data_IF_522910524600
#
_entry.id   IF_522910524600
#
_cell.length_a   1.000
_cell.length_b   1.000
_cell.length_c   1.000
_cell.angle_alpha   90.00
_cell.angle_beta   90.00
_cell.angle_gamma   90.00
#
_symmetry.space_group_name_H-M   'P 1'
#
loop_
_entity.id
_entity.type
_entity.pdbx_description
1 polymer ?
#
# COMPACT_ATOMS: atom_id res chain seq x y z
N UNK A 1 -74.76 20.72 -30.51
CA UNK A 1 -73.89 20.37 -31.40
C UNK A 1 -72.52 18.92 -30.74
N UNK A 2 -73.21 18.05 -30.42
CA UNK A 2 -73.54 16.88 -31.32
C UNK A 2 -72.05 16.65 -31.44
N UNK A 3 -70.84 15.49 -31.94
CA UNK A 3 -71.35 14.07 -31.08
C UNK A 3 -70.38 13.31 -31.60
N UNK A 4 -69.64 12.56 -30.62
CA UNK A 4 -68.66 11.59 -30.68
C UNK A 4 -69.50 10.28 -31.53
N UNK A 5 -68.85 9.35 -32.65
CA UNK A 5 -68.15 8.25 -31.98
C UNK A 5 -67.09 7.56 -33.23
N UNK A 6 -66.54 6.37 -32.63
CA UNK A 6 -66.13 5.27 -32.74
C UNK A 6 -65.10 5.11 -34.15
N UNK A 7 -63.98 4.17 -33.98
CA UNK A 7 -63.00 3.53 -34.59
C UNK A 7 -63.71 2.20 -35.72
N UNK A 8 -63.01 1.94 -36.27
CA UNK A 8 -62.52 0.73 -36.71
C UNK A 8 -61.49 0.23 -37.08
N UNK A 9 -61.17 -1.31 -36.97
CA UNK A 9 -59.75 -1.98 -36.85
C UNK A 9 -59.53 -2.87 -37.66
N UNK A 10 -58.47 -3.84 -37.70
CA UNK A 10 -57.03 -4.10 -38.53
C UNK A 10 -56.93 -4.99 -39.72
N UNK A 11 -55.73 -5.11 -40.21
CA UNK A 11 -55.08 -6.08 -41.28
C UNK A 11 -54.23 -5.62 -42.55
N UNK A 12 -53.22 -6.46 -43.00
CA UNK A 12 -52.97 -7.55 -42.90
C UNK A 12 -50.63 -7.49 -43.39
N UNK A 13 -50.29 -8.46 -43.13
CA UNK A 13 -48.78 -9.64 -43.16
C UNK A 13 -48.28 -8.55 -44.55
N UNK A 14 -47.10 -8.23 -44.67
CA UNK A 14 -45.86 -8.82 -45.76
C UNK A 14 -44.91 -8.40 -45.01
N UNK A 15 -44.08 -9.08 -44.27
CA UNK A 15 -42.41 -9.30 -45.60
C UNK A 15 -41.68 -8.46 -46.46
N UNK A 16 -40.80 -8.13 -46.71
CA UNK A 16 -39.33 -8.65 -46.67
C UNK A 16 -38.34 -7.05 -46.72
N UNK A 17 -37.46 -6.97 -46.24
CA UNK A 17 -35.78 -7.45 -46.54
C UNK A 17 -34.80 -6.87 -45.73
N UNK A 18 -33.67 -7.42 -45.66
CA UNK A 18 -32.71 -7.77 -44.62
C UNK A 18 -31.25 -6.77 -45.30
N UNK A 19 -30.67 -5.46 -44.32
CA UNK A 19 -29.41 -5.24 -44.47
C UNK A 19 -28.43 -5.54 -43.49
N UNK A 20 -27.23 -6.59 -43.64
CA UNK A 20 -26.63 -7.26 -42.70
C UNK A 20 -25.39 -6.02 -42.23
N UNK A 21 -25.78 -6.41 -40.69
CA UNK A 21 -23.84 -5.77 -39.75
C UNK A 21 -23.42 -6.94 -39.45
N UNK A 22 -21.89 -6.76 -39.74
CA UNK A 22 -20.89 -7.54 -39.64
C UNK A 22 -21.12 -8.64 -38.28
N UNK A 23 -20.59 -10.20 -38.13
CA UNK A 23 -20.51 -10.66 -37.77
C UNK A 23 -19.60 -10.52 -35.74
N UNK A 24 -20.23 -11.27 -34.96
CA UNK A 24 -19.36 -11.13 -33.90
C UNK A 24 -18.48 -12.20 -33.67
N UNK A 25 -17.45 -12.51 -33.96
CA UNK A 25 -16.54 -13.69 -33.47
C UNK A 25 -16.84 -13.92 -31.91
N UNK A 26 -16.91 -15.68 -31.75
CA UNK A 26 -16.85 -15.89 -30.56
C UNK A 26 -15.59 -16.01 -29.47
N UNK A 27 -15.90 -15.29 -28.38
CA UNK A 27 -14.71 -15.39 -27.49
C UNK A 27 -14.36 -16.82 -27.12
N UNK A 28 -12.84 -16.97 -27.34
CA UNK A 28 -11.96 -17.96 -26.81
C UNK A 28 -11.76 -18.75 -25.61
N UNK A 29 -12.10 -20.18 -25.51
CA UNK A 29 -12.11 -20.63 -23.99
C UNK A 29 -10.57 -20.46 -23.56
N UNK A 30 -10.47 -20.25 -22.12
CA UNK A 30 -9.34 -19.49 -21.20
C UNK A 30 -8.96 -21.44 -20.79
N UNK A 31 -7.56 -21.47 -20.74
CA UNK A 31 -7.45 -22.74 -20.78
C UNK A 31 -7.39 -22.93 -18.43
N UNK A 32 -7.36 -24.02 -18.23
CA UNK A 32 -7.52 -24.71 -17.13
C UNK A 32 -6.26 -24.68 -15.89
N UNK A 33 -7.03 -23.94 -14.51
CA UNK A 33 -7.26 -23.15 -13.67
C UNK A 33 -5.59 -23.41 -12.80
N UNK A 34 -4.86 -24.33 -12.76
CA UNK A 34 -3.72 -25.04 -12.00
C UNK A 34 -2.25 -24.72 -12.59
N UNK A 35 -2.22 -24.23 -13.57
CA UNK A 35 -0.98 -23.57 -14.11
C UNK A 35 -0.74 -22.07 -13.34
N UNK A 36 -2.21 -21.29 -13.57
CA UNK A 36 -1.99 -19.93 -13.62
C UNK A 36 -1.64 -19.37 -12.26
N UNK A 37 -1.82 -19.81 -11.13
CA UNK A 37 -1.68 -19.25 -9.99
C UNK A 37 0.22 -19.59 -10.01
N UNK A 38 1.12 -20.00 -10.38
CA UNK A 38 2.22 -19.96 -10.12
C UNK A 38 2.89 -19.33 -11.04
N UNK A 39 2.67 -18.69 -12.22
CA UNK A 39 2.90 -17.91 -13.13
C UNK A 39 2.47 -16.46 -12.77
N UNK A 40 1.17 -16.72 -12.12
CA UNK A 40 0.77 -15.12 -11.46
C UNK A 40 1.60 -14.36 -10.98
N UNK A 41 2.30 -15.56 -9.58
CA UNK A 41 2.98 -15.32 -8.23
C UNK A 41 4.85 -14.65 -9.41
N UNK A 42 4.75 -15.52 -10.05
CA UNK A 42 6.21 -14.97 -10.57
C UNK A 42 6.26 -13.85 -11.83
N UNK A 43 5.27 -13.34 -12.16
CA UNK A 43 4.40 -12.38 -13.26
C UNK A 43 4.42 -11.13 -12.04
N UNK A 44 3.63 -11.08 -11.07
CA UNK A 44 3.60 -10.30 -10.16
C UNK A 44 4.32 -9.47 -9.35
N UNK A 45 5.44 -10.54 -8.83
CA UNK A 45 6.90 -10.08 -8.54
C UNK A 45 7.87 -9.19 -9.14
N UNK A 46 7.40 -9.74 -10.22
CA UNK A 46 8.16 -9.27 -11.90
C UNK A 46 7.87 -7.29 -12.03
N UNK A 47 6.42 -6.77 -11.69
CA UNK A 47 5.74 -5.44 -11.77
C UNK A 47 6.60 -4.78 -10.21
N UNK A 48 6.52 -5.39 -8.82
CA UNK A 48 6.63 -4.49 -8.04
C UNK A 48 8.20 -3.57 -7.92
N UNK A 49 8.68 -2.75 -8.92
CA UNK A 49 9.50 -1.97 -9.17
C UNK A 49 9.66 -1.07 -7.65
N UNK A 50 8.91 -0.54 -7.17
CA UNK A 50 8.93 -0.12 -5.84
C UNK A 50 8.89 -0.42 -4.24
N UNK A 51 9.79 -0.36 -3.76
CA UNK A 51 9.56 -1.17 -2.33
C UNK A 51 9.36 0.03 -0.85
N UNK A 52 8.40 -0.13 -0.58
CA UNK A 52 9.04 1.15 0.81
C UNK A 52 8.57 0.41 2.28
N UNK A 53 9.67 0.74 2.72
CA UNK A 53 9.86 0.17 4.13
C UNK A 53 9.11 1.01 5.50
N UNK A 54 8.06 1.07 6.07
CA UNK A 54 8.20 2.33 7.18
C UNK A 54 8.46 1.49 8.54
N UNK A 55 9.60 1.96 8.62
CA UNK A 55 10.40 1.62 10.10
C UNK A 55 10.41 2.25 11.33
N UNK A 56 10.50 1.74 12.54
CA UNK A 56 9.97 1.92 13.59
C UNK A 56 8.66 2.45 14.33
N UNK A 57 7.97 1.86 13.28
CA UNK A 57 6.40 2.20 13.41
C UNK A 57 6.03 1.77 14.84
N UNK A 58 5.34 2.56 16.28
CA UNK A 58 4.95 2.67 17.05
C UNK A 58 3.50 1.81 17.40
N UNK A 59 3.66 -0.10 16.88
CA UNK A 59 1.97 -0.90 17.30
C UNK A 59 2.36 -1.63 18.17
N UNK A 60 1.80 -1.03 19.15
CA UNK A 60 1.82 -2.19 20.40
C UNK A 60 -0.03 -2.58 20.68
N UNK A 61 0.32 -3.59 21.48
CA UNK A 61 -1.47 -3.88 22.30
C UNK A 61 -1.30 -3.76 23.78
N UNK A 62 -2.04 -3.42 23.89
CA UNK A 62 -2.71 -3.30 25.43
C UNK A 62 -3.86 -3.91 26.01
N UNK A 63 -3.88 -4.52 27.30
CA UNK A 63 -5.00 -4.78 27.78
C UNK A 63 -5.57 -4.11 28.20
N UNK A 64 -6.91 -3.48 28.64
CA UNK A 64 -7.44 -2.38 29.21
C UNK A 64 -7.85 -3.33 30.71
N UNK A 65 -8.77 -2.52 31.56
CA UNK A 65 -9.28 -2.69 32.47
C UNK A 65 -10.68 -3.91 32.44
N UNK A 66 -11.05 -3.94 31.55
CA UNK A 66 -12.10 -4.66 30.79
C UNK A 66 -11.74 -5.78 30.12
N UNK A 67 -10.39 -6.06 30.09
CA UNK A 67 -9.77 -7.36 29.38
C UNK A 67 -10.09 -7.21 27.98
N UNK A 68 -9.92 -6.12 27.49
CA UNK A 68 -10.04 -6.06 26.02
C UNK A 68 -8.95 -5.07 25.40
N UNK A 69 -8.24 -6.41 23.80
CA UNK A 69 -6.88 -5.59 23.97
C UNK A 69 -7.01 -4.60 22.75
N UNK A 70 -6.34 -3.35 22.74
CA UNK A 70 -6.46 -1.73 22.53
C UNK A 70 -4.95 -1.77 21.66
N UNK A 71 -4.62 -0.91 20.77
CA UNK A 71 -3.55 -0.46 20.28
C UNK A 71 -3.19 0.87 21.47
N UNK A 72 -2.17 0.98 21.36
CA UNK A 72 -1.60 1.09 22.58
C UNK A 72 -1.08 2.94 21.66
N UNK A 73 -1.70 4.19 22.56
CA UNK A 73 -1.48 5.68 21.74
C UNK A 73 -1.49 6.35 22.96
N UNK A 74 -1.02 7.21 22.44
CA UNK A 74 -0.66 8.67 23.40
C UNK A 74 -2.08 9.57 24.16
N UNK A 75 -3.01 9.31 23.83
CA UNK A 75 -4.70 10.02 24.02
C UNK A 75 -5.40 8.92 25.10
N UNK A 76 -5.72 7.56 24.84
CA UNK A 76 -6.66 7.16 25.13
C UNK A 76 -5.68 6.51 26.50
N UNK A 77 -4.45 6.36 26.48
CA UNK A 77 -3.67 5.24 27.37
C UNK A 77 -2.36 6.36 28.32
N UNK A 78 -2.42 7.75 28.25
CA UNK A 78 -1.83 8.54 29.10
C UNK A 78 -1.17 7.94 30.34
N UNK A 79 -1.92 7.95 30.70
CA UNK A 79 -1.96 6.96 32.51
C UNK A 79 -1.27 6.03 32.32
N UNK A 80 -1.61 5.15 31.61
CA UNK A 80 -0.92 3.72 31.35
C UNK A 80 0.38 3.73 31.41
N UNK A 81 0.82 4.30 29.95
CA UNK A 81 2.13 4.77 29.95
C UNK A 81 3.37 5.19 31.23
N UNK A 82 2.32 6.28 31.75
CA UNK A 82 3.28 6.95 32.93
C UNK A 82 3.64 5.86 34.16
N UNK A 83 2.54 5.30 34.08
CA UNK A 83 2.44 4.60 35.65
C UNK A 83 3.27 3.31 35.46
N UNK A 84 2.78 2.40 34.46
CA UNK A 84 3.07 1.17 34.04
C UNK A 84 4.13 0.32 33.41
N UNK A 85 4.37 1.26 31.92
CA UNK A 85 4.95 1.08 31.08
C UNK A 85 6.23 2.34 31.35
N UNK A 86 6.64 3.65 31.95
CA UNK A 86 7.12 4.39 32.31
C UNK A 86 7.97 4.89 31.45
N UNK A 87 7.25 4.83 30.36
CA UNK A 87 7.29 5.94 28.86
C UNK A 87 6.88 7.04 28.42
N UNK A 88 7.18 7.52 27.71
CA UNK A 88 6.91 9.01 27.33
C UNK A 88 5.36 8.53 26.14
N UNK A 89 4.19 9.10 26.88
CA UNK A 89 3.13 8.81 25.97
C UNK A 89 3.44 9.28 24.65
N UNK A 90 3.91 10.25 24.45
CA UNK A 90 3.97 10.71 23.07
C UNK A 90 4.91 10.01 22.02
N UNK A 91 5.77 9.37 22.90
CA UNK A 91 5.91 8.16 21.33
C UNK A 91 5.32 7.67 20.83
N UNK A 92 4.50 7.04 21.64
CA UNK A 92 2.93 5.81 21.14
C UNK A 92 1.91 6.48 20.31
N UNK A 93 2.22 6.79 19.08
CA UNK A 93 1.91 7.64 17.79
C UNK A 93 1.53 6.61 16.51
N UNK A 94 0.85 5.55 16.84
CA UNK A 94 0.42 4.84 15.85
C UNK A 94 -0.26 5.46 14.43
N UNK A 95 -0.88 6.51 15.05
CA UNK A 95 -1.63 7.31 13.86
C UNK A 95 -0.79 8.13 12.72
N UNK A 96 0.79 7.80 13.09
CA UNK A 96 1.44 8.27 11.94
C UNK A 96 1.89 7.31 11.12
N UNK A 97 1.58 6.00 11.39
CA UNK A 97 2.09 4.61 10.55
C UNK A 97 0.31 4.83 9.84
N UNK A 98 -0.69 4.77 10.13
CA UNK A 98 -1.62 5.02 9.58
C UNK A 98 -1.86 6.41 8.48
N UNK A 99 -1.35 7.14 9.03
CA UNK A 99 -1.51 8.11 7.79
C UNK A 99 -0.28 7.75 6.71
N UNK A 100 0.87 7.57 7.23
CA UNK A 100 1.51 7.08 5.77
C UNK A 100 1.07 5.79 5.02
N UNK A 101 0.51 4.92 5.50
CA UNK A 101 -0.35 3.62 4.98
C UNK A 101 -1.60 4.67 4.08
N UNK A 102 -2.08 5.29 4.50
CA UNK A 102 -3.19 5.54 3.58
C UNK A 102 -2.54 6.87 1.87
N UNK A 103 -1.94 7.52 2.80
CA UNK A 103 -0.62 7.81 1.63
C UNK A 103 -0.04 7.23 0.53
N UNK A 104 0.77 5.79 1.13
CA UNK A 104 1.06 5.00 0.09
C UNK A 104 0.11 4.03 -0.34
N UNK A 105 -0.73 3.71 0.08
CA UNK A 105 -1.69 2.73 -0.56
C UNK A 105 -2.91 3.63 -1.71
N UNK A 106 -3.03 4.71 -1.34
CA UNK A 106 -4.07 5.62 -2.03
C UNK A 106 -3.18 6.03 -3.39
N UNK A 107 -2.07 6.49 -3.54
CA UNK A 107 -1.56 6.70 -4.69
C UNK A 107 -1.43 6.36 -5.65
N UNK A 108 -1.04 6.79 -7.12
CA UNK A 108 -1.49 6.58 -8.14
C UNK A 108 -0.46 5.13 -8.59
N UNK A 109 1.31 5.35 -8.27
CA UNK A 109 1.54 4.45 -7.96
C UNK A 109 1.66 2.69 -7.90
N UNK A 110 0.62 2.93 -6.35
CA UNK A 110 0.02 1.76 -5.80
C UNK A 110 -1.01 1.29 -6.72
N UNK A 111 -1.85 2.21 -7.46
CA UNK A 111 -3.21 1.60 -7.84
C UNK A 111 -2.51 1.60 -9.58
N UNK A 112 -1.18 1.88 -10.07
CA UNK A 112 -0.76 0.94 -11.10
C UNK A 112 0.15 -0.44 -10.83
N UNK A 113 0.06 -0.85 -9.63
CA UNK A 113 0.61 -2.46 -9.00
C UNK A 113 2.13 -2.14 -8.73
N UNK A 114 2.77 -1.05 -9.17
CA UNK A 114 4.22 -0.35 -8.61
C UNK A 114 4.60 -0.89 -7.47
N UNK A 115 3.54 -0.39 -6.45
CA UNK A 115 4.04 -0.17 -5.02
C UNK A 115 3.79 -1.51 -4.42
N UNK A 116 5.00 -2.28 -3.17
CA UNK A 116 5.06 -2.71 -2.08
C UNK A 116 4.85 -1.97 -0.88
N UNK A 117 4.51 -2.56 0.19
CA UNK A 117 4.76 -1.99 1.61
C UNK A 117 4.83 -2.44 2.13
N UNK A 118 5.82 -2.56 3.59
CA UNK A 118 6.53 -3.53 4.64
C UNK A 118 6.26 -2.53 5.87
N UNK A 119 5.94 -2.76 6.77
CA UNK A 119 5.94 -2.18 8.17
C UNK A 119 6.43 -2.80 9.35
N UNK A 120 8.06 -2.31 9.31
CA UNK A 120 8.98 -2.86 11.08
C UNK A 120 8.64 -1.78 12.24
N UNK A 121 8.41 -2.39 12.91
CA UNK A 121 7.65 -2.14 14.27
C UNK A 121 9.06 -1.77 15.19
N UNK A 122 8.83 -0.95 16.26
CA UNK A 122 9.93 -0.54 17.17
C UNK A 122 9.82 -2.08 17.99
N UNK A 123 9.41 -3.10 18.19
CA UNK A 123 9.11 -4.40 18.37
C UNK A 123 9.88 -5.40 18.10
N UNK A 124 10.62 -5.16 17.02
CA UNK A 124 10.73 -5.57 15.84
C UNK A 124 9.97 -6.39 14.95
N UNK A 125 8.80 -6.22 14.95
CA UNK A 125 7.85 -7.08 14.50
C UNK A 125 7.58 -6.74 12.82
N UNK A 126 8.15 -7.15 11.88
CA UNK A 126 7.72 -7.14 10.38
C UNK A 126 6.34 -7.45 9.77
N UNK A 127 5.63 -6.56 8.92
CA UNK A 127 4.62 -6.73 8.14
C UNK A 127 4.58 -6.60 6.90
N UNK A 128 4.51 -7.51 6.13
CA UNK A 128 4.22 -7.41 4.83
C UNK A 128 2.49 -7.15 4.57
N UNK A 129 2.54 -5.76 3.58
CA UNK A 129 0.96 -5.39 3.39
C UNK A 129 1.00 -5.92 1.84
N UNK A 130 -0.34 -6.83 1.64
CA UNK A 130 -0.82 -6.78 0.53
C UNK A 130 -1.39 -5.35 -0.37
N UNK A 131 -0.90 -4.76 -1.37
CA UNK A 131 -1.14 -3.68 -2.18
C UNK A 131 -3.28 -3.53 -2.19
N UNK A 132 -3.51 -4.76 -2.26
CA UNK A 132 -5.56 -4.72 -2.96
C UNK A 132 -5.78 -4.34 -1.73
N UNK A 133 -5.01 -4.23 -0.45
CA UNK A 133 -5.75 -3.73 1.09
C UNK A 133 -6.58 -2.53 0.75
N UNK A 134 -7.73 -2.47 1.34
CA UNK A 134 -8.12 -0.89 1.88
C UNK A 134 -8.44 -0.88 2.91
N UNK A 135 -7.30 -0.30 3.47
CA UNK A 135 -6.84 0.68 5.12
C UNK A 135 -8.17 1.45 5.42
N UNK A 136 -8.63 1.02 6.57
CA UNK A 136 -9.53 1.51 7.49
C UNK A 136 -9.11 3.22 7.16
N UNK A 137 -10.41 4.25 6.86
CA UNK A 137 -10.14 5.42 7.12
C UNK A 137 -10.13 6.14 8.54
N UNK A 138 -10.61 5.38 9.36
CA UNK A 138 -10.87 5.71 10.68
C UNK A 138 -9.93 5.50 11.62
N UNK A 139 -9.02 5.82 12.27
CA UNK A 139 -7.90 5.84 13.01
C UNK A 139 -8.40 4.62 14.24
N UNK A 140 -10.33 4.41 14.75
CA UNK A 140 -10.78 3.14 15.70
C UNK A 140 -10.80 2.14 14.96
N UNK A 141 -10.76 2.34 13.00
CA UNK A 141 -11.26 1.15 12.70
C UNK A 141 -9.56 0.47 12.66
N UNK A 142 -9.21 0.98 12.21
CA UNK A 142 -7.53 1.08 11.86
C UNK A 142 -7.00 0.18 13.12
N UNK A 143 -7.11 0.87 14.46
CA UNK A 143 -6.27 -0.02 15.60
C UNK A 143 -6.87 -1.23 15.85
N UNK A 144 -8.23 -1.43 15.81
CA UNK A 144 -8.41 -2.64 15.49
C UNK A 144 -8.45 -3.96 14.74
N UNK A 145 -8.18 -3.13 13.03
CA UNK A 145 -7.29 -4.04 12.22
C UNK A 145 -6.13 -4.39 12.57
N UNK A 146 -5.21 -3.74 13.57
CA UNK A 146 -3.87 -3.78 13.47
C UNK A 146 -3.72 -4.43 14.81
N UNK A 147 -4.93 -4.66 15.99
CA UNK A 147 -5.14 -5.75 17.16
C UNK A 147 -5.37 -6.66 16.22
N UNK A 148 -6.18 -6.77 15.85
CA UNK A 148 -6.47 -8.16 14.93
C UNK A 148 -5.48 -8.91 14.35
N UNK A 149 -4.62 -8.18 13.43
CA UNK A 149 -2.91 -9.12 12.92
C UNK A 149 -1.83 -9.28 13.75
N UNK A 150 -2.04 -8.33 14.98
CA UNK A 150 -0.89 -8.62 15.99
C UNK A 150 -1.24 -9.73 16.39
N UNK A 151 -2.66 -9.77 16.56
CA UNK A 151 -2.94 -11.35 17.80
C UNK A 151 -3.02 -13.07 16.13
N UNK A 152 -3.61 -12.72 15.42
CA UNK A 152 -3.97 -13.65 14.77
C UNK A 152 -2.59 -13.85 13.49
N UNK A 153 -1.86 -12.70 13.39
CA UNK A 153 -0.64 -12.90 12.63
C UNK A 153 -1.40 -13.01 11.54
N UNK A 154 -1.78 -13.04 11.13
CA UNK A 154 -2.37 -12.35 9.45
C UNK A 154 -4.33 -12.00 9.38
N UNK A 155 -4.18 -11.42 8.45
CA UNK A 155 -5.79 -10.67 7.93
C UNK A 155 -6.51 -11.43 6.33
N UNK A 156 -6.97 -11.80 6.46
CA UNK A 156 -7.63 -12.21 4.83
C UNK A 156 -8.38 -11.62 4.33
N UNK A 157 -9.09 -11.43 2.97
CA UNK A 157 -10.14 -10.73 2.70
C UNK A 157 -11.53 -11.78 2.70
N UNK A 158 -12.03 -10.47 3.07
CA UNK A 158 -13.70 -11.11 3.61
C UNK A 158 -14.22 -11.93 2.72
N UNK A 159 -14.60 -13.35 2.67
CA UNK A 159 -14.98 -13.94 1.58
C UNK A 159 -13.93 -14.88 0.90
N UNK A 160 -12.42 -14.72 0.78
CA UNK A 160 -11.27 -15.15 0.16
C UNK A 160 -10.28 -16.22 1.53
N UNK A 161 -9.35 -16.71 0.75
CA UNK A 161 -8.30 -17.11 0.91
C UNK A 161 -6.98 -16.29 1.29
N UNK A 162 -7.50 -15.20 0.32
CA UNK A 162 -6.27 -14.21 0.14
C UNK A 162 -5.48 -13.77 1.44
N UNK A 163 -4.73 -13.64 1.32
CA UNK A 163 -3.86 -12.62 3.16
C UNK A 163 -3.43 -11.53 2.44
N UNK A 164 -4.38 -10.12 3.09
CA UNK A 164 -4.23 -9.26 2.64
C UNK A 164 -2.84 -8.58 3.32
N UNK A 165 -2.83 -8.43 5.16
CA UNK A 165 -1.63 -8.44 6.07
C UNK A 165 -1.09 -9.49 6.58
N UNK A 166 0.00 -10.02 6.71
CA UNK A 166 0.67 -10.78 7.40
C UNK A 166 2.07 -10.48 8.14
N UNK A 167 2.44 -10.71 9.11
CA UNK A 167 3.46 -10.74 9.85
C UNK A 167 4.35 -11.83 9.33
N UNK A 168 5.22 -11.30 9.37
CA UNK A 168 6.47 -12.37 7.98
C UNK A 168 7.87 -12.03 9.47
N UNK A 169 8.85 -13.33 9.12
CA UNK A 169 9.80 -13.29 9.84
C UNK A 169 11.28 -12.20 9.44
N UNK A 170 11.66 -12.04 10.53
CA UNK A 170 12.75 -11.12 10.16
C UNK A 170 14.61 -12.16 9.46
N UNK A 171 15.00 -11.38 8.90
CA UNK A 171 15.34 -9.83 8.59
C UNK A 171 14.49 -9.50 7.67
N UNK A 172 14.70 -8.50 7.18
CA UNK A 172 14.02 -7.78 6.22
C UNK A 172 14.33 -7.60 4.88
N UNK A 173 15.62 -8.00 4.89
CA UNK A 173 16.54 -7.86 3.53
C UNK A 173 15.97 -9.62 2.95
N UNK A 174 15.44 -10.49 3.59
CA UNK A 174 15.46 -11.95 3.27
C UNK A 174 14.12 -11.51 2.11
N UNK A 175 12.91 -11.17 2.60
CA UNK A 175 12.11 -10.39 1.86
C UNK A 175 12.14 -9.63 0.44
N UNK A 176 13.80 -8.98 0.19
CA UNK A 176 13.23 -7.93 -0.97
C UNK A 176 14.07 -8.83 -2.34
N UNK A 177 14.24 -8.58 -3.63
CA UNK A 177 15.02 -9.15 -4.60
C UNK A 177 15.95 -9.22 -4.79
N UNK A 178 16.17 -9.91 -5.21
CA UNK A 178 17.98 -9.43 -6.13
C UNK A 178 17.79 -8.40 -6.11
N UNK A 179 19.40 -7.79 -6.19
CA UNK A 179 19.64 -6.01 -6.71
C UNK A 179 19.07 -5.61 -5.77
N UNK A 180 17.92 -5.37 -5.43
CA UNK A 180 17.38 -4.23 -4.88
C UNK A 180 18.37 -3.41 -4.09
N UNK A 181 17.79 -2.08 -4.89
CA UNK A 181 18.99 -0.86 -4.28
C UNK A 181 18.46 -0.11 -2.80
N UNK A 182 18.65 0.15 -1.83
CA UNK A 182 18.31 0.34 -0.81
C UNK A 182 18.05 2.24 -0.09
N UNK A 183 17.50 2.85 0.01
CA UNK A 183 17.62 4.24 0.36
C UNK A 183 16.91 4.64 1.30
N UNK A 184 18.09 5.30 2.68
CA UNK A 184 17.02 5.66 3.93
C UNK A 184 16.49 7.01 3.39
N UNK A 185 15.40 7.76 4.13
CA UNK A 185 14.87 8.87 4.19
C UNK A 185 15.36 9.59 5.35
N UNK A 186 15.86 10.74 5.53
CA UNK A 186 16.23 11.65 6.56
C UNK A 186 16.46 13.00 5.81
N UNK A 187 15.88 14.12 7.22
CA UNK A 187 15.82 15.29 6.87
C UNK A 187 16.98 15.79 6.51
N UNK A 188 18.56 15.16 7.15
CA UNK A 188 19.80 15.43 6.82
C UNK A 188 20.68 14.58 5.97
N UNK A 189 19.38 13.49 5.03
CA UNK A 189 20.07 13.15 3.86
C UNK A 189 20.37 14.18 2.48
N UNK A 190 21.10 13.89 1.47
CA UNK A 190 21.08 14.77 0.38
C UNK A 190 19.89 14.74 -0.01
N UNK A 191 19.78 16.45 0.05
CA UNK A 191 18.61 17.01 -0.68
C UNK A 191 18.29 17.20 -2.11
N UNK A 192 17.24 16.39 -2.76
CA UNK A 192 16.99 16.43 -3.99
C UNK A 192 15.45 16.67 -3.86
N UNK A 193 14.94 17.73 -4.99
CA UNK A 193 14.32 17.43 -5.77
C UNK A 193 13.70 16.15 -5.89
N UNK A 194 12.00 16.08 -5.53
CA UNK A 194 11.47 15.33 -6.06
C UNK A 194 11.50 14.40 -7.75
N UNK A 195 11.15 15.12 -8.59
CA UNK A 195 12.03 14.31 -9.72
C UNK A 195 13.25 14.43 -10.38
N UNK A 196 14.15 14.88 -9.43
CA UNK A 196 15.27 14.55 -9.68
C UNK A 196 15.64 13.11 -8.66
N UNK A 197 15.50 13.54 -7.34
CA UNK A 197 15.34 12.12 -6.71
C UNK A 197 14.92 10.75 -7.86
N UNK A 198 13.27 11.06 -8.50
CA UNK A 198 12.97 9.73 -8.85
C UNK A 198 14.28 9.48 -10.37
N UNK A 199 14.51 10.74 -11.15
CA UNK A 199 15.62 10.50 -12.16
C UNK A 199 16.58 9.73 -11.63
N UNK A 200 17.31 10.13 -10.35
CA UNK A 200 18.53 9.67 -9.99
C UNK A 200 18.60 8.14 -9.64
N UNK A 201 17.49 7.48 -8.77
CA UNK A 201 17.40 6.20 -8.39
C UNK A 201 16.57 5.08 -8.79
N UNK A 202 15.53 5.51 -9.85
CA UNK A 202 14.52 4.73 -10.03
C UNK A 202 14.65 4.60 -11.40
N UNK A 203 14.50 3.40 -12.24
CA UNK A 203 14.87 3.54 -13.47
C UNK A 203 14.03 3.97 -14.67
N UNK A 204 14.22 3.80 -15.42
CA UNK A 204 13.50 5.06 -16.30
C UNK A 204 12.05 4.49 -17.03
N UNK A 205 11.76 2.63 -16.84
CA UNK A 205 10.36 2.22 -17.75
C UNK A 205 10.07 1.11 -16.03
N UNK A 206 9.39 1.29 -16.07
CA UNK A 206 8.83 0.22 -15.09
C UNK A 206 7.96 -0.98 -15.18
N UNK A 207 8.67 -1.19 -16.19
CA UNK A 207 8.38 -2.65 -16.61
C UNK A 207 9.76 -3.54 -16.65
N UNK A 208 9.57 -4.41 -16.31
CA UNK A 208 10.70 -5.55 -15.83
C UNK A 208 11.56 -5.99 -17.33
N UNK A 209 11.29 -5.80 -18.34
CA UNK A 209 11.70 -5.90 -19.77
C UNK A 209 13.07 -4.67 -19.77
N UNK A 210 13.41 -4.24 -19.23
CA UNK A 210 14.86 -3.41 -18.76
C UNK A 210 15.93 -4.19 -17.80
N UNK A 211 15.33 -5.47 -16.81
CA UNK A 211 16.28 -6.24 -16.13
C UNK A 211 17.21 -5.27 -14.81
N UNK A 212 16.24 -3.97 -14.83
CA UNK A 212 16.73 -2.86 -13.45
C UNK A 212 16.30 -3.32 -12.03
N UNK A 213 17.31 -3.15 -11.32
CA UNK A 213 16.67 -4.07 -9.87
C UNK A 213 15.88 -3.06 -9.50
N UNK A 214 14.63 -3.19 -8.06
CA UNK A 214 13.85 -2.88 -7.32
C UNK A 214 14.16 -1.69 -6.58
N UNK A 215 13.40 -0.68 -6.32
CA UNK A 215 14.62 0.12 -5.03
C UNK A 215 13.49 0.37 -4.08
N UNK A 216 14.08 0.13 -2.75
CA UNK A 216 13.62 0.44 -1.36
C UNK A 216 13.83 1.79 -0.87
N UNK A 217 12.72 2.32 -0.29
CA UNK A 217 13.13 3.71 0.28
C UNK A 217 12.16 3.25 1.53
N UNK A 218 13.53 3.35 2.76
CA UNK A 218 13.18 3.52 3.96
C UNK A 218 12.82 4.76 4.63
N UNK A 219 11.52 5.17 5.19
CA UNK A 219 10.76 5.85 6.09
C UNK A 219 10.44 5.75 7.18
N UNK A 220 10.99 6.71 8.01
CA UNK A 220 10.42 6.44 9.51
C UNK A 220 9.27 7.08 9.76
N UNK A 221 8.26 5.89 10.67
CA UNK A 221 7.25 5.82 11.28
C UNK A 221 7.09 6.29 12.29
N UNK A 222 7.63 7.19 13.13
CA UNK A 222 8.06 7.07 14.47
C UNK A 222 7.67 8.98 14.49
N UNK A 223 7.19 9.10 15.96
CA UNK A 223 6.81 10.18 16.60
C UNK A 223 8.32 11.49 16.31
N UNK A 224 9.50 10.49 17.13
CA UNK A 224 10.90 11.30 17.42
C UNK A 224 11.21 10.08 16.81
N UNK A 225 13.07 10.41 16.54
CA UNK A 225 13.86 9.13 16.46
C UNK A 225 14.63 9.22 14.35
N UNK A 226 15.47 8.75 14.16
CA UNK A 226 15.81 8.59 13.09
C UNK A 226 16.18 7.10 12.58
N UNK A 227 16.03 6.73 11.17
CA UNK A 227 16.21 5.47 10.72
C UNK A 227 17.61 5.54 10.50
N UNK A 228 18.13 4.58 10.90
CA UNK A 228 20.03 4.30 11.30
C UNK A 228 20.39 3.46 10.24
N UNK A 229 21.75 3.39 9.88
CA UNK A 229 22.84 2.45 9.09
C UNK A 229 22.49 1.08 9.80
N UNK A 230 22.33 1.28 10.76
CA UNK A 230 22.55 0.40 12.17
C UNK A 230 21.68 -0.92 11.98
N UNK A 231 20.70 -0.08 12.18
CA UNK A 231 19.29 -0.72 11.89
C UNK A 231 19.03 -1.62 10.61
N UNK A 232 19.78 -1.68 9.46
CA UNK A 232 19.56 -1.34 8.25
C UNK A 232 20.96 -1.48 7.31
N UNK A 233 21.51 -2.33 7.49
CA UNK A 233 23.08 -2.38 7.55
C UNK A 233 23.34 -2.28 5.54
N UNK A 234 22.18 -2.47 4.84
CA UNK A 234 21.95 -2.63 3.18
C UNK A 234 21.51 -0.99 2.66
N UNK A 235 21.73 -0.11 3.49
CA UNK A 235 21.02 1.26 2.79
C UNK A 235 22.47 1.93 2.64
N UNK A 236 22.38 2.05 1.31
CA UNK A 236 23.52 2.93 -0.01
C UNK A 236 23.78 3.97 0.68
N UNK A 237 22.98 5.00 0.55
CA UNK A 237 22.40 6.38 0.93
C UNK A 237 21.22 6.77 1.54
N UNK A 238 21.60 8.26 2.49
CA UNK A 238 20.71 8.92 3.14
C UNK A 238 19.80 10.25 2.00
N UNK A 239 19.08 10.09 1.82
CA UNK A 239 17.89 11.53 1.35
C UNK A 239 16.96 12.22 1.72
N UNK A 240 17.12 13.48 1.38
CA UNK A 240 16.16 14.54 1.56
C UNK A 240 15.53 14.84 0.48
N UNK A 241 13.96 15.12 0.44
CA UNK A 241 13.30 15.66 -0.43
C UNK A 241 12.72 16.79 -0.29
N UNK A 242 12.84 17.71 0.77
CA UNK A 242 12.85 19.04 1.72
C UNK A 242 13.70 19.81 2.43
N UNK A 243 13.70 21.14 1.85
CA UNK A 243 14.57 21.89 3.26
C UNK A 243 14.28 21.83 4.92
N UNK A 244 12.89 21.37 5.11
CA UNK A 244 11.65 21.04 5.94
C UNK A 244 11.70 20.33 6.22
N UNK A 245 11.65 20.21 7.66
CA UNK A 245 11.07 18.97 8.08
C UNK A 245 9.83 18.51 7.52
N UNK A 246 9.25 17.57 7.68
CA UNK A 246 7.96 16.53 6.85
C UNK A 246 7.65 15.73 7.59
N UNK A 247 6.39 15.71 7.95
CA UNK A 247 5.67 14.52 8.07
C UNK A 247 6.43 13.53 7.38
N UNK A 248 6.09 12.33 7.71
CA UNK A 248 6.31 10.87 7.29
C UNK A 248 4.99 11.02 5.51
N UNK A 249 4.25 11.04 6.07
CA UNK A 249 2.86 11.25 4.88
C UNK A 249 3.31 12.06 3.67
N UNK A 250 3.76 13.08 4.30
CA UNK A 250 3.90 14.03 3.27
C UNK A 250 5.59 13.90 2.59
N UNK A 251 6.56 13.46 3.26
CA UNK A 251 7.44 12.64 2.40
C UNK A 251 6.95 11.79 1.23
N UNK A 252 6.62 10.76 1.92
CA UNK A 252 5.92 9.94 1.11
C UNK A 252 5.40 10.57 -0.09
N UNK A 253 3.89 10.92 0.21
CA UNK A 253 3.66 11.64 -1.28
C UNK A 253 4.59 12.29 -2.09
N UNK A 254 5.51 13.40 -1.46
CA UNK A 254 6.60 13.88 -2.28
C UNK A 254 7.46 12.99 -2.93
N UNK A 255 7.81 11.62 -2.65
CA UNK A 255 8.67 10.72 -3.08
C UNK A 255 7.85 10.05 -4.06
N UNK A 256 6.76 9.96 -3.88
CA UNK A 256 5.74 8.61 -4.92
C UNK A 256 5.12 9.94 -5.57
N UNK A 257 5.04 11.16 -5.70
CA UNK A 257 4.61 11.69 -7.24
C UNK A 257 5.89 12.40 -7.45
N UNK A 258 7.00 12.60 -7.27
CA UNK A 258 8.26 12.23 -8.10
C UNK A 258 8.44 11.16 -9.03
N UNK A 259 8.14 10.24 -8.34
CA UNK A 259 8.11 8.57 -9.30
C UNK A 259 6.79 8.61 -10.41
N UNK A 260 6.02 9.02 -9.81
CA UNK A 260 4.65 8.87 -11.01
C UNK A 260 4.67 10.07 -11.72
N UNK A 261 5.35 11.24 -11.86
CA UNK A 261 5.74 12.03 -12.90
C UNK A 261 6.91 11.82 -13.78
N UNK A 262 8.26 10.93 -13.05
CA UNK A 262 8.60 10.41 -13.97
C UNK A 262 8.82 9.24 -14.85
N UNK A 263 7.49 8.42 -14.42
CA UNK A 263 7.02 7.34 -14.88
C UNK A 263 6.14 8.06 -16.02
N UNK A 264 5.09 8.75 -15.75
CA UNK A 264 4.23 9.48 -16.43
C UNK A 264 2.90 8.66 -15.99
N UNK A 265 2.58 8.18 -14.84
CA UNK A 265 1.52 7.73 -14.27
C UNK A 265 0.62 8.74 -13.63
N UNK A 266 -0.33 9.09 -14.23
CA UNK A 266 -1.56 9.98 -14.22
C UNK A 266 -2.79 9.29 -13.48
#
# INVERSE_FOLDING_TARGET
>A
EESSPRSPPPNKRARTETVRGPASTPLEIAPSVTSLDAERKSTESSKKQIIVLLDQARLETVKNKRGIFELLNCDDHRELCKRKLKKDPKDFRPDICHQEMLALLDSPLNKAGCLQVYIKTCKNVLIEINPSIRIPRTYKRFSGLIVQLLHKMKIKAGGSSETLMKVIKNPFSQHLPAGTRVFGMSCQGTLYSPNALAAALVPPDPSAASGAPPVCFIVGAMATGHVTVEDHPYIEKMFSVSEYPLSGAAAISRILGGIENYWGIV
#
